data_IF_155053264658
#
_entry.id   IF_155053264658
#
_cell.length_a   1.000
_cell.length_b   1.000
_cell.length_c   1.000
_cell.angle_alpha   90.00
_cell.angle_beta   90.00
_cell.angle_gamma   90.00
#
_symmetry.space_group_name_H-M   'P 1'
#
loop_
_entity.id
_entity.type
_entity.pdbx_description
1 polymer ?
#
# COMPACT_ATOMS: atom_id res chain seq x y z
N UNK A 1 -6.93 5.88 12.46
CA UNK A 1 -6.81 5.43 11.10
C UNK A 1 -8.35 6.34 10.37
N UNK A 2 -8.72 6.86 9.67
CA UNK A 2 -9.76 7.32 8.96
C UNK A 2 -10.62 6.01 8.66
N UNK A 3 -11.76 6.23 8.86
CA UNK A 3 -13.14 4.94 8.45
C UNK A 3 -13.01 5.06 6.88
N UNK A 4 -12.59 3.86 6.60
CA UNK A 4 -12.99 3.71 5.03
C UNK A 4 -14.33 3.09 4.81
N UNK A 5 -15.15 4.35 4.06
CA UNK A 5 -16.51 4.20 3.63
C UNK A 5 -16.65 3.41 2.29
N UNK A 6 -16.62 2.27 2.41
CA UNK A 6 -16.98 1.25 1.47
C UNK A 6 -18.24 1.16 0.62
N UNK A 7 -18.44 1.68 -0.27
CA UNK A 7 -19.63 2.61 -1.47
C UNK A 7 -19.64 0.93 -2.56
N UNK A 8 -21.10 0.52 -2.30
CA UNK A 8 -21.73 -0.85 -3.46
C UNK A 8 -22.03 0.25 -4.72
N UNK A 9 -21.71 -0.14 -6.17
CA UNK A 9 -22.28 0.34 -7.21
C UNK A 9 -23.71 0.74 -7.03
N UNK A 10 -24.29 0.69 -6.22
CA UNK A 10 -25.90 1.59 -5.74
C UNK A 10 -25.65 2.12 -5.04
N UNK A 11 -24.29 3.06 -4.40
CA UNK A 11 -24.36 4.10 -3.66
C UNK A 11 -24.70 4.00 -2.10
N UNK A 12 -24.53 2.50 -1.84
CA UNK A 12 -25.09 2.33 -0.58
C UNK A 12 -23.67 2.07 0.45
N UNK A 13 -23.82 2.64 1.91
CA UNK A 13 -22.76 2.21 2.29
C UNK A 13 -22.94 1.04 2.97
N UNK A 14 -21.96 -0.21 2.78
CA UNK A 14 -21.76 -1.06 3.35
C UNK A 14 -20.53 -1.63 4.50
N UNK A 15 -20.97 -2.26 5.91
CA UNK A 15 -19.71 -2.17 6.55
C UNK A 15 -19.12 -3.46 6.33
N UNK A 16 -17.74 -3.34 5.95
CA UNK A 16 -16.84 -3.99 5.58
C UNK A 16 -15.67 -3.87 7.06
N UNK A 17 -15.13 -5.27 7.21
CA UNK A 17 -13.60 -4.87 7.77
C UNK A 17 -12.66 -4.57 6.83
N UNK A 18 -12.16 -3.39 7.40
CA UNK A 18 -10.99 -3.09 6.59
C UNK A 18 -9.59 -3.81 6.51
N UNK A 19 -9.16 -4.06 5.51
CA UNK A 19 -7.92 -4.97 5.23
C UNK A 19 -6.67 -4.38 5.57
N UNK A 20 -6.03 -4.74 6.83
CA UNK A 20 -4.55 -4.68 7.07
C UNK A 20 -3.36 -4.71 6.24
N UNK A 21 -3.19 -3.97 6.12
CA UNK A 21 -1.58 -3.98 5.17
C UNK A 21 -0.20 -4.10 5.57
N UNK A 22 0.31 -5.05 5.32
CA UNK A 22 1.63 -5.17 5.86
C UNK A 22 2.64 -5.67 4.54
N UNK A 23 4.12 -4.79 5.27
CA UNK A 23 4.83 -4.63 4.36
C UNK A 23 6.04 -5.01 5.39
N UNK A 24 6.85 -5.42 4.40
CA UNK A 24 8.83 -5.55 4.96
C UNK A 24 9.71 -4.64 5.15
N UNK A 25 9.86 -4.71 6.52
CA UNK A 25 11.00 -3.41 7.17
C UNK A 25 12.60 -4.10 7.12
N UNK A 26 13.24 -3.92 8.46
CA UNK A 26 14.46 -3.87 8.78
C UNK A 26 14.63 -5.58 8.88
N UNK A 27 13.98 -6.12 8.38
CA UNK A 27 13.72 -8.18 8.33
C UNK A 27 12.94 -8.87 8.66
N UNK A 28 12.07 -7.98 9.28
CA UNK A 28 10.05 -8.56 9.51
C UNK A 28 8.80 -7.64 8.99
N UNK A 29 7.63 -8.10 8.97
CA UNK A 29 6.69 -7.67 8.34
C UNK A 29 6.20 -6.62 9.59
N UNK A 30 5.45 -5.85 9.02
CA UNK A 30 5.06 -4.71 10.13
C UNK A 30 3.72 -4.07 9.41
N UNK A 31 2.54 -3.68 10.17
CA UNK A 31 1.36 -3.17 9.38
C UNK A 31 2.00 -1.94 9.04
N UNK A 32 1.11 -1.05 8.18
CA UNK A 32 1.58 -0.05 7.04
C UNK A 32 0.89 1.12 7.98
N UNK A 33 -0.43 0.72 8.84
CA UNK A 33 -1.04 1.26 9.73
C UNK A 33 -0.11 2.55 10.88
N UNK A 34 0.61 1.23 11.29
CA UNK A 34 1.75 1.68 12.33
C UNK A 34 2.88 2.67 11.57
N UNK A 35 2.90 3.01 10.38
CA UNK A 35 3.94 4.44 10.25
C UNK A 35 3.68 5.60 10.84
N UNK A 36 4.74 6.08 11.23
CA UNK A 36 5.25 6.95 12.01
C UNK A 36 5.25 8.00 10.43
N UNK A 37 5.13 9.01 10.59
CA UNK A 37 5.71 10.19 9.60
C UNK A 37 7.28 10.18 9.10
N UNK A 38 7.98 9.88 9.93
CA UNK A 38 9.58 9.30 9.65
C UNK A 38 9.74 8.38 8.87
N UNK A 39 8.80 7.05 9.20
CA UNK A 39 8.82 6.02 8.27
C UNK A 39 8.14 5.56 7.31
N UNK A 40 7.25 6.74 7.20
CA UNK A 40 6.22 7.24 5.67
C UNK A 40 7.59 7.64 4.92
N UNK A 41 8.07 8.92 5.36
CA UNK A 41 9.43 9.44 4.51
C UNK A 41 10.47 8.70 4.16
N UNK A 42 10.80 7.66 4.91
CA UNK A 42 11.93 6.72 4.51
C UNK A 42 11.10 5.65 3.71
N UNK A 43 10.21 5.16 4.06
CA UNK A 43 10.13 4.32 2.90
C UNK A 43 9.23 4.51 1.86
N UNK A 44 8.76 6.11 1.59
CA UNK A 44 8.91 6.60 -0.11
C UNK A 44 10.05 6.70 -0.77
N UNK A 45 11.49 7.17 0.06
CA UNK A 45 12.26 7.65 -0.58
C UNK A 45 13.38 6.39 -0.81
N UNK A 46 12.29 4.71 -0.99
CA UNK A 46 13.19 3.71 -0.71
C UNK A 46 13.28 3.48 -2.66
N UNK A 47 14.67 3.35 -2.88
CA UNK A 47 14.77 3.00 -4.59
C UNK A 47 14.51 1.24 -5.13
N UNK A 48 13.05 0.92 -5.76
CA UNK A 48 13.45 -0.02 -6.60
C UNK A 48 14.56 -0.49 -7.08
N UNK A 49 14.96 -2.17 -7.58
CA UNK A 49 16.00 -2.48 -8.92
C UNK A 49 14.90 -2.07 -9.74
N UNK A 50 14.89 -1.65 -10.74
CA UNK A 50 14.23 -1.73 -12.26
C UNK A 50 15.21 -2.42 -13.23
N UNK A 51 14.91 -3.97 -13.36
CA UNK A 51 15.80 -4.74 -14.58
C UNK A 51 15.51 -3.83 -15.81
N UNK A 52 15.86 -4.16 -16.71
CA UNK A 52 16.24 -3.61 -18.07
C UNK A 52 14.95 -3.73 -18.84
N UNK A 53 14.12 -4.69 -18.67
CA UNK A 53 13.11 -5.20 -19.69
C UNK A 53 11.77 -5.21 -18.31
N UNK A 54 12.11 -4.03 -17.14
CA UNK A 54 11.07 -3.91 -16.32
C UNK A 54 10.02 -2.83 -17.28
N UNK A 55 10.22 -1.67 -18.02
CA UNK A 55 9.86 -1.01 -19.52
C UNK A 55 9.07 -1.75 -20.39
N UNK A 56 9.62 -2.80 -20.91
CA UNK A 56 8.43 -3.55 -21.40
C UNK A 56 7.45 -4.06 -21.16
N UNK A 57 7.78 -4.52 -19.48
CA UNK A 57 6.53 -5.19 -19.03
C UNK A 57 5.57 -3.94 -18.50
N UNK A 58 5.95 -2.99 -18.24
CA UNK A 58 4.94 -1.78 -17.89
C UNK A 58 4.15 -1.32 -18.86
N UNK A 59 4.50 -1.26 -20.05
CA UNK A 59 3.81 -0.64 -21.29
C UNK A 59 2.71 -1.74 -22.12
N UNK A 60 2.93 -3.01 -21.95
CA UNK A 60 2.02 -4.18 -22.30
C UNK A 60 1.25 -4.69 -20.94
N UNK A 61 1.07 -4.07 -19.62
CA UNK A 61 0.19 -4.33 -18.45
C UNK A 61 -1.21 -3.24 -18.55
#
# INVERSE_FOLDING_TARGET
MEPQIFINENGVEVQRTPCEIYTRVMGYHRPVTHFNIGKKSEFYSRKYFKTTNCCFIEEYK
#
